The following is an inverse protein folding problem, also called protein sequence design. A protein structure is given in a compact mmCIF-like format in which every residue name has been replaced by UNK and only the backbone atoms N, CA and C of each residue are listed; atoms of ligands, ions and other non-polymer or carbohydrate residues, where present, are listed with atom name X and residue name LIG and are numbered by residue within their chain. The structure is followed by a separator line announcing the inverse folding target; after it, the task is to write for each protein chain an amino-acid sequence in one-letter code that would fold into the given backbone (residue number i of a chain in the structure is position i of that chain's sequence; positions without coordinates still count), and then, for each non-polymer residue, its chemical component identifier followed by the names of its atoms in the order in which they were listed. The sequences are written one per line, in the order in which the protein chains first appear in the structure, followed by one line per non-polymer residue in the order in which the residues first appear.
data_IF_157576383032
#
_entry.id   IF_157576383032
#
_cell.length_a   1.000
_cell.length_b   1.000
_cell.length_c   1.000
_cell.angle_alpha   90.00
_cell.angle_beta   90.00
_cell.angle_gamma   90.00
#
_symmetry.space_group_name_H-M   'P 1'
#
loop_
_entity.id
_entity.type
_entity.pdbx_description
1 polymer ?
#
# COMPACT_ATOMS: atom_id res chain seq x y z
N UNK A 1 -4.24 -7.53 -25.83
CA UNK A 1 -3.09 -7.69 -24.65
C UNK A 1 -3.47 -6.88 -23.79
N UNK A 2 -3.67 -7.99 -22.38
CA UNK A 2 -4.25 -7.25 -20.86
C UNK A 2 -3.51 -5.92 -20.62
N UNK A 3 -4.58 -4.79 -20.62
CA UNK A 3 -4.60 -3.35 -20.49
C UNK A 3 -3.31 -3.28 -19.49
N UNK A 4 -2.14 -2.49 -20.15
CA UNK A 4 -0.77 -2.17 -19.08
C UNK A 4 -1.21 -1.67 -18.24
N UNK A 5 -2.09 -1.21 -17.52
CA UNK A 5 -2.86 -0.62 -16.67
C UNK A 5 -2.97 -1.68 -15.15
N UNK A 6 -3.07 -3.00 -15.46
CA UNK A 6 -2.90 -4.03 -14.64
C UNK A 6 -1.45 -4.74 -14.65
N UNK A 7 -0.71 -4.54 -15.69
CA UNK A 7 0.85 -4.72 -15.27
C UNK A 7 1.45 -3.65 -14.40
N UNK A 8 1.20 -2.73 -14.29
CA UNK A 8 1.93 -1.27 -12.96
C UNK A 8 1.18 -2.13 -12.18
N UNK A 9 0.04 -2.46 -11.60
CA UNK A 9 -0.53 -2.82 -10.44
C UNK A 9 -0.07 -4.15 -9.93
N UNK A 10 0.25 -5.16 -11.31
CA UNK A 10 0.77 -6.52 -10.52
C UNK A 10 2.66 -6.06 -10.29
N UNK A 11 3.06 -4.81 -10.81
CA UNK A 11 4.14 -5.02 -10.16
C UNK A 11 4.54 -4.49 -8.83
N UNK A 12 3.67 -3.22 -8.88
CA UNK A 12 3.43 -2.68 -7.55
C UNK A 12 3.13 -3.73 -6.28
N UNK A 13 2.17 -4.80 -6.88
CA UNK A 13 1.70 -5.81 -5.55
C UNK A 13 3.04 -6.88 -5.69
N UNK A 14 3.60 -7.24 -6.53
CA UNK A 14 5.14 -7.86 -6.22
C UNK A 14 5.82 -7.26 -5.53
N UNK A 15 6.46 -6.12 -5.73
CA UNK A 15 7.20 -5.20 -4.82
C UNK A 15 6.81 -5.04 -3.27
N UNK A 16 5.79 -5.12 -3.05
CA UNK A 16 4.69 -5.34 -1.46
C UNK A 16 5.82 -6.75 -1.21
N UNK A 17 4.96 -8.02 -1.76
CA UNK A 17 5.28 -9.36 -1.30
C UNK A 17 6.74 -9.67 -1.28
N UNK A 18 7.65 -8.76 -2.15
CA UNK A 18 8.66 -9.14 -2.05
C UNK A 18 9.52 -7.91 -0.82
N UNK A 19 8.87 -7.31 -0.39
CA UNK A 19 9.20 -6.37 0.55
C UNK A 19 8.78 -7.22 2.24
N UNK A 20 7.64 -7.66 2.23
CA UNK A 20 7.36 -8.83 2.92
C UNK A 20 8.38 -10.04 3.34
N UNK A 21 8.82 -10.35 2.08
CA UNK A 21 9.94 -11.73 2.35
C UNK A 21 11.45 -10.64 2.99
N UNK A 22 11.56 -9.31 2.34
CA UNK A 22 12.78 -8.62 3.15
C UNK A 22 12.48 -8.11 4.13
N UNK A 23 11.59 -8.00 4.65
CA UNK A 23 11.55 -6.95 6.12
C UNK A 23 11.82 -8.00 7.35
N UNK A 24 11.72 -9.18 7.23
CA UNK A 24 12.52 -10.27 8.21
C UNK A 24 13.84 -10.29 8.22
N UNK A 25 14.58 -10.11 7.25
CA UNK A 25 15.80 -10.04 7.16
C UNK A 25 16.47 -8.42 7.34
N UNK A 26 15.48 -7.27 6.87
CA UNK A 26 16.00 -6.22 6.92
C UNK A 26 14.69 -5.54 6.65
N UNK A 27 14.54 -4.77 7.94
CA UNK A 27 13.40 -4.37 8.25
C UNK A 27 13.02 -2.79 7.73
N UNK A 28 14.09 -2.11 7.74
CA UNK A 28 14.26 -0.79 6.57
C UNK A 28 13.74 -1.13 5.56
N UNK A 29 14.54 -1.98 4.31
CA UNK A 29 14.78 -2.09 3.27
C UNK A 29 13.18 -3.04 3.19
N UNK A 30 12.25 -3.86 3.78
CA UNK A 30 11.07 -4.23 3.61
C UNK A 30 10.01 -2.99 3.58
N UNK A 31 10.14 -2.11 4.79
CA UNK A 31 9.01 -1.06 4.50
C UNK A 31 9.51 -0.26 3.49
N UNK A 32 10.39 0.18 3.39
CA UNK A 32 10.64 1.16 2.07
C UNK A 32 9.96 0.45 0.83
N UNK A 33 10.06 -0.87 0.38
CA UNK A 33 9.52 -1.67 -0.71
C UNK A 33 7.79 -1.91 -0.73
N UNK A 34 7.55 -1.11 0.92
CA UNK A 34 6.21 -1.67 1.10
C UNK A 34 5.42 0.10 0.98
N UNK A 35 5.79 0.89 0.75
CA UNK A 35 5.89 2.19 0.89
C UNK A 35 6.11 2.83 -0.60
N UNK A 36 7.20 2.04 -1.14
CA UNK A 36 7.27 2.01 -2.61
C UNK A 36 5.74 1.49 -3.41
N UNK A 37 5.67 0.55 -3.13
CA UNK A 37 3.85 0.15 -3.46
C UNK A 37 3.00 1.06 -3.14
N UNK A 38 2.53 1.51 -2.67
CA UNK A 38 1.96 2.46 -1.69
C UNK A 38 1.94 3.97 -2.70
N UNK A 39 2.94 4.22 -2.79
CA UNK A 39 3.82 5.55 -3.81
C UNK A 39 3.48 5.31 -5.46
N UNK A 40 3.34 3.88 -5.75
CA UNK A 40 3.23 3.73 -7.09
C UNK A 40 1.25 3.38 -7.52
N UNK A 41 0.65 3.35 -6.32
CA UNK A 41 -0.61 2.54 -5.94
C UNK A 41 -1.01 4.33 -6.17
N UNK A 42 -0.75 5.02 -5.79
CA UNK A 42 -1.23 7.09 -5.36
C UNK A 42 -0.89 7.41 -7.08
N UNK A 43 0.35 7.31 -7.47
CA UNK A 43 0.78 7.60 -9.12
C UNK A 43 -0.40 7.41 -9.95
N UNK A 44 -0.79 5.62 -9.48
CA UNK A 44 -1.66 5.13 -10.84
C UNK A 44 -3.25 5.94 -10.52
N UNK A 45 -3.44 6.23 -9.64
CA UNK A 45 -4.81 6.65 -9.46
C UNK A 45 -6.02 7.35 -10.44
N UNK A 46 -4.72 8.83 -11.69
CA UNK A 46 -5.26 9.04 -12.61
C UNK A 46 -5.34 8.07 -13.63
N UNK A 47 -4.99 7.05 -13.49
CA UNK A 47 -4.75 5.64 -14.89
C UNK A 47 -5.81 4.93 -14.23
N UNK A 48 -5.88 4.25 -13.02
CA UNK A 48 -6.43 2.76 -13.00
C UNK A 48 -7.79 3.45 -12.02
N UNK A 49 -8.99 2.79 -12.02
CA UNK A 49 -10.20 2.86 -11.49
C UNK A 49 -10.20 2.62 -10.05
N UNK A 50 -10.36 3.14 -8.89
CA UNK A 50 -9.99 2.74 -7.49
C UNK A 50 -11.23 1.74 -7.02
N UNK A 51 -12.87 1.68 -7.99
CA UNK A 51 -13.69 0.88 -7.73
C UNK A 51 -13.24 -0.79 -8.68
N UNK A 52 -12.03 -0.94 -8.78
CA UNK A 52 -11.20 -2.09 -9.15
C UNK A 52 -11.31 -2.92 -8.13
N UNK A 53 -12.06 -4.06 -8.52
CA UNK A 53 -12.26 -5.31 -7.74
C UNK A 53 -11.30 -5.72 -6.87
N UNK A 54 -9.89 -5.78 -8.10
CA UNK A 54 -8.30 -6.03 -7.46
C UNK A 54 -7.81 -4.89 -6.49
N UNK A 55 -8.01 -3.78 -6.31
CA UNK A 55 -7.75 -3.13 -5.26
C UNK A 55 -8.25 -2.94 -4.06
N UNK A 56 -9.88 -3.47 -3.81
CA UNK A 56 -10.50 -3.76 -3.16
C UNK A 56 -10.46 -4.99 -2.49
N UNK A 57 -9.73 -5.99 -3.14
CA UNK A 57 -9.48 -7.19 -2.59
C UNK A 57 -8.30 -7.05 -2.28
N UNK A 58 -6.92 -6.69 -2.78
CA UNK A 58 -5.62 -6.71 -2.26
C UNK A 58 -6.13 -6.18 -0.85
N UNK A 59 -6.59 -4.76 -0.65
CA UNK A 59 -6.56 -4.25 1.11
C UNK A 59 -7.48 -4.48 1.53
N UNK A 60 -8.63 -5.26 1.31
CA UNK A 60 -9.44 -5.96 2.45
C UNK A 60 -8.46 -7.11 2.96
N UNK A 61 -7.55 -8.00 2.20
CA UNK A 61 -6.23 -8.72 2.75
C UNK A 61 -5.19 -8.64 3.25
N UNK A 62 -4.93 -7.55 3.04
CA UNK A 62 -3.57 -6.53 3.17
C UNK A 62 -3.27 -5.55 4.20
N UNK A 63 -4.67 -4.70 3.95
CA UNK A 63 -4.22 -3.38 5.11
C UNK A 63 -3.85 -3.20 6.36
N UNK A 64 -4.61 -4.48 7.03
CA UNK A 64 -3.95 -4.60 8.05
C UNK A 64 -2.28 -5.00 8.48
N UNK A 65 -1.42 -6.03 8.11
CA UNK A 65 -0.82 -6.58 7.50
C UNK A 65 0.19 -4.92 6.95
N UNK A 66 -0.39 -4.51 6.24
CA UNK A 66 0.66 -3.20 5.87
C UNK A 66 0.77 -2.24 7.15
N UNK A 67 -0.13 -1.86 7.51
CA UNK A 67 -0.54 -0.88 9.50
C UNK A 67 0.74 -1.49 9.68
N UNK A 68 0.60 -2.74 10.40
CA UNK A 68 1.48 -3.37 11.35
C UNK A 68 3.18 -2.99 11.01
N UNK A 69 3.43 -3.31 9.40
CA UNK A 69 5.05 -3.08 8.49
C UNK A 69 4.82 -1.44 9.03
N UNK A 70 4.36 -0.71 9.00
CA UNK A 70 4.26 0.42 8.78
C UNK A 70 4.45 1.06 10.01
N UNK A 71 4.20 0.83 11.33
CA UNK A 71 3.70 0.80 12.74
C UNK A 71 5.00 1.87 13.34
N UNK A 72 6.04 1.69 12.78
CA UNK A 72 6.87 2.42 13.33
C UNK A 72 8.09 2.82 11.97
N UNK A 73 7.49 3.03 10.87
CA UNK A 73 8.17 3.72 9.98
C UNK A 73 8.01 5.15 10.01
N UNK A 74 9.42 5.72 10.09
CA UNK A 74 9.55 7.10 10.15
C UNK A 74 8.78 8.42 9.67
N UNK A 75 8.38 7.81 8.23
CA UNK A 75 7.33 8.95 7.83
C UNK A 75 6.10 8.62 7.69
N UNK A 76 5.15 8.89 8.85
CA UNK A 76 3.56 8.72 8.68
C UNK A 76 2.60 9.49 7.84
N UNK A 77 3.48 10.43 7.51
CA UNK A 77 2.55 10.67 6.18
C UNK A 77 1.75 10.06 5.00
N UNK A 78 2.59 8.42 5.05
CA UNK A 78 2.15 7.67 4.10
C UNK A 78 1.37 7.07 4.37
N UNK A 79 0.27 7.54 5.44
CA UNK A 79 -1.16 7.20 6.25
C UNK A 79 -2.05 7.69 5.42
N UNK A 80 -1.53 8.97 5.21
CA UNK A 80 -2.26 10.01 4.44
C UNK A 80 -2.58 9.78 2.45
N UNK A 81 -1.72 8.97 2.41
CA UNK A 81 -1.57 8.50 0.81
C UNK A 81 -2.31 7.12 0.99
N UNK A 82 -2.25 6.11 2.15
CA UNK A 82 -3.22 5.17 2.14
C UNK A 82 -4.86 5.17 2.17
N UNK A 83 -5.35 6.75 2.86
CA UNK A 83 -6.17 7.34 2.66
C UNK A 83 -6.64 7.66 1.47
N UNK A 84 -5.90 7.98 -0.15
CA UNK A 84 -6.12 8.19 -1.35
C UNK A 84 -6.57 6.83 -2.11
N UNK A 85 -5.50 5.81 -1.96
CA UNK A 85 -5.42 4.65 -2.59
C UNK A 85 -6.52 3.67 -1.73
N UNK A 86 -7.22 4.10 -0.44
CA UNK A 86 -8.02 3.00 -0.18
C UNK A 86 -8.93 3.00 0.62
N UNK A 87 -9.49 4.28 0.20
CA UNK A 87 -10.74 4.73 0.48
C UNK A 87 -11.95 4.26 1.76
N UNK A 88 -12.55 3.06 1.43
CA UNK A 88 -13.17 1.68 2.01
C UNK A 88 -12.64 1.76 3.69
N UNK A 89 -11.32 1.95 3.45
CA UNK A 89 -10.18 1.84 5.16
C UNK A 89 -9.77 3.47 5.89
N UNK A 90 -10.40 4.59 5.24
CA UNK A 90 -10.11 5.45 5.77
C UNK A 90 -10.47 6.13 7.31
N UNK A 91 -10.98 4.96 8.31
CA UNK A 91 -11.02 5.08 9.45
C UNK A 91 -10.11 4.33 10.20
N UNK A 92 -9.31 3.55 9.56
CA UNK A 92 -8.11 2.40 10.07
C UNK A 92 -6.94 3.72 10.15
N UNK A 93 -7.07 4.29 8.89
CA UNK A 93 -5.80 5.25 9.13
C UNK A 93 -6.27 6.41 9.30
N UNK A 94 -7.03 7.01 9.73
CA UNK A 94 -7.18 7.93 10.75
C UNK A 94 -7.14 7.66 12.31
N UNK A 95 -7.32 6.42 12.45
CA UNK A 95 -6.85 6.04 13.98
C UNK A 95 -5.78 6.18 14.01
N UNK A 96 -4.99 5.87 13.10
CA UNK A 96 -3.16 5.32 13.37
C UNK A 96 -2.78 6.61 13.29
N UNK A 97 -3.03 7.72 12.60
CA UNK A 97 -2.34 9.34 12.51
C UNK A 97 -2.70 10.11 13.66
N UNK A 98 -4.23 9.75 14.65
CA UNK A 98 -4.50 10.33 15.62
C UNK A 98 -3.67 9.64 17.12
N UNK A 99 -3.14 8.19 16.90
CA UNK A 99 -2.30 8.04 18.32
C UNK A 99 -1.08 8.28 18.26
N UNK A 100 -0.54 9.37 17.31
CA UNK A 100 1.20 9.98 16.88
C UNK A 100 0.59 11.31 17.25
#
# INVERSE_FOLDING_TARGET
MLDNKYGAFRDATTEYHRGVDIYAKNKAKGQELIVKMIKALDQMKSKIDFRSVYLKVFFDAKSGEIIEYLRDYPEKSIFKTLKTVDPPRLAKYDEILRAE
#
